data_IF_235824137192
#
_entry.id   IF_235824137192
#
_cell.length_a   1.000
_cell.length_b   1.000
_cell.length_c   1.000
_cell.angle_alpha   90.00
_cell.angle_beta   90.00
_cell.angle_gamma   90.00
#
_symmetry.space_group_name_H-M   'P 1'
#
loop_
_entity.id
_entity.type
_entity.pdbx_description
1 polymer ?
#
# COMPACT_ATOMS: atom_id res chain seq x y z
N UNK A 1 -2.15 -3.27 8.10
CA UNK A 1 -1.91 -1.95 8.66
C UNK A 1 -2.07 -1.59 10.25
N UNK A 2 -1.73 -0.80 11.13
CA UNK A 2 -2.39 -0.42 12.21
C UNK A 2 -3.19 0.88 11.67
N UNK A 3 -4.21 0.83 12.14
CA UNK A 3 -5.26 2.15 11.72
C UNK A 3 -4.50 3.08 12.26
N UNK A 4 -4.12 2.95 13.59
CA UNK A 4 -3.21 4.50 13.82
C UNK A 4 -2.03 4.47 12.97
N UNK A 5 -1.18 4.07 12.43
CA UNK A 5 -0.26 4.37 11.58
C UNK A 5 -0.74 4.58 9.95
N UNK A 6 -1.68 3.99 9.36
CA UNK A 6 -2.19 4.47 8.96
C UNK A 6 -2.95 6.26 8.61
N UNK A 7 -3.41 6.36 9.63
CA UNK A 7 -3.88 8.27 9.94
C UNK A 7 -2.64 8.88 10.30
N UNK A 8 -1.54 8.21 10.90
CA UNK A 8 -0.53 9.30 10.99
C UNK A 8 0.34 9.28 9.57
N UNK A 9 0.75 8.14 8.56
CA UNK A 9 1.27 8.71 7.45
C UNK A 9 0.18 9.05 6.32
N UNK A 10 -1.45 9.75 6.38
CA UNK A 10 -1.82 10.44 5.81
C UNK A 10 -2.39 11.98 6.66
N UNK A 11 -1.77 12.07 7.94
CA UNK A 11 -1.53 13.70 8.33
C UNK A 11 -0.46 14.18 7.55
N UNK A 12 0.98 12.87 7.56
CA UNK A 12 2.33 13.52 6.82
C UNK A 12 2.11 14.21 5.40
N UNK A 13 1.26 13.17 4.87
CA UNK A 13 1.35 13.64 3.44
C UNK A 13 0.37 14.67 3.21
N UNK A 14 -0.52 14.72 4.05
CA UNK A 14 -1.59 16.23 3.79
C UNK A 14 -0.81 17.09 4.08
N UNK A 15 0.25 17.39 5.09
CA UNK A 15 0.99 18.53 5.70
C UNK A 15 2.36 18.51 4.60
N UNK A 16 2.65 17.68 3.91
CA UNK A 16 4.22 17.63 3.09
C UNK A 16 3.78 19.10 1.67
N UNK A 17 4.91 19.64 1.26
CA UNK A 17 5.45 19.95 0.01
C UNK A 17 5.81 18.32 -1.12
N UNK A 18 5.81 17.50 -0.51
CA UNK A 18 5.84 16.40 -1.54
C UNK A 18 6.23 16.43 -3.02
N UNK A 19 6.78 15.97 -3.80
CA UNK A 19 6.49 16.53 -5.43
C UNK A 19 5.21 15.18 -5.96
N UNK A 20 4.78 14.11 -4.93
CA UNK A 20 3.71 13.15 -5.84
C UNK A 20 2.77 13.38 -4.72
N UNK A 21 2.63 14.39 -3.82
CA UNK A 21 1.87 14.95 -2.73
C UNK A 21 0.58 14.37 -2.90
N UNK A 22 -0.24 14.90 -4.05
CA UNK A 22 -2.03 14.45 -4.08
C UNK A 22 -2.19 12.95 -4.44
N UNK A 23 -1.39 12.16 -5.22
CA UNK A 23 -1.73 10.85 -5.46
C UNK A 23 -0.84 10.47 -4.30
N UNK A 24 -0.28 10.40 -3.41
CA UNK A 24 0.36 10.23 -2.19
C UNK A 24 -1.02 10.32 -1.18
N UNK A 25 -1.68 11.50 -0.96
CA UNK A 25 -2.89 11.86 -0.44
C UNK A 25 -4.06 10.86 -0.77
N UNK A 26 -4.39 10.49 -2.04
CA UNK A 26 -5.38 9.83 -2.85
C UNK A 26 -5.04 8.17 -1.90
N UNK A 27 -3.58 7.56 -1.91
CA UNK A 27 -3.36 6.19 -1.86
C UNK A 27 -3.61 6.22 -0.06
N UNK A 28 -3.40 6.98 0.47
CA UNK A 28 -3.51 7.15 2.09
C UNK A 28 -4.67 7.44 2.73
N UNK A 29 -6.38 7.90 1.74
CA UNK A 29 -7.23 7.89 1.91
C UNK A 29 -7.66 6.87 1.61
N UNK A 30 -7.17 5.81 0.65
CA UNK A 30 -8.05 4.31 0.56
C UNK A 30 -7.62 3.74 1.58
N UNK A 31 -6.49 3.75 1.83
CA UNK A 31 -5.87 2.92 3.21
C UNK A 31 -6.62 3.19 4.52
N UNK A 32 -7.01 4.42 4.86
CA UNK A 32 -7.56 5.02 5.84
C UNK A 32 -8.95 4.32 5.83
N UNK A 33 -9.82 4.52 4.87
CA UNK A 33 -11.24 3.43 4.79
C UNK A 33 -11.22 2.05 4.39
N UNK A 34 -10.09 1.70 4.92
CA UNK A 34 -9.51 0.11 4.63
C UNK A 34 -10.08 -0.57 3.05
N UNK A 35 -9.59 0.69 2.42
CA UNK A 35 -10.13 0.06 0.65
C UNK A 35 -8.25 -0.10 0.16
N UNK A 36 -8.29 -1.47 0.11
CA UNK A 36 -7.33 -2.28 -0.03
C UNK A 36 -7.05 -2.40 -1.97
N UNK A 37 -8.38 -2.14 -2.82
CA UNK A 37 -8.70 -2.49 -4.05
C UNK A 37 -7.90 -2.59 -5.04
N UNK A 38 -6.79 -1.50 -4.90
CA UNK A 38 -5.49 -0.87 -5.57
C UNK A 38 -4.53 -1.10 -5.29
N UNK A 39 -4.18 -1.79 -4.27
CA UNK A 39 -2.34 -2.48 -3.79
C UNK A 39 -2.08 -2.04 -4.76
N UNK A 40 -1.64 -3.38 -5.66
CA UNK A 40 -1.06 -3.39 -6.42
C UNK A 40 -0.60 -2.29 -7.35
N UNK A 41 -1.23 -1.22 -7.46
CA UNK A 41 -1.49 -0.06 -8.00
C UNK A 41 -0.46 1.06 -7.56
N UNK A 42 -1.18 0.56 -6.25
CA UNK A 42 -0.41 1.72 -5.37
C UNK A 42 1.24 1.49 -5.04
N UNK A 43 1.37 -0.08 -4.89
CA UNK A 43 2.90 -0.40 -4.96
C UNK A 43 3.50 -0.10 -5.97
N UNK A 44 2.93 -0.29 -7.44
CA UNK A 44 3.66 -0.35 -8.46
C UNK A 44 4.01 1.03 -9.32
N UNK A 45 3.22 2.22 -8.38
CA UNK A 45 3.35 3.48 -8.60
C UNK A 45 5.06 3.77 -8.00
N UNK A 46 4.74 3.26 -6.97
CA UNK A 46 6.39 3.66 -6.32
C UNK A 46 7.10 2.53 -6.93
N UNK A 47 7.08 1.50 -7.42
CA UNK A 47 8.33 0.91 -7.89
C UNK A 47 8.71 1.38 -9.32
N UNK A 48 7.85 2.05 -10.28
CA UNK A 48 7.82 2.58 -11.25
C UNK A 48 8.70 4.32 -11.23
N UNK A 49 8.12 4.48 -10.05
CA UNK A 49 9.17 5.83 -9.56
C UNK A 49 10.16 5.88 -9.21
N UNK A 50 10.50 4.51 -8.92
CA UNK A 50 11.96 4.17 -8.62
C UNK A 50 12.75 3.66 -9.83
N UNK A 51 12.44 3.70 -10.88
CA UNK A 51 12.81 2.94 -11.76
C UNK A 51 13.00 1.63 -11.33
N UNK A 52 12.30 0.50 -10.91
CA UNK A 52 12.28 -0.77 -10.43
C UNK A 52 12.86 -1.36 -11.43
N UNK A 53 13.57 -2.39 -11.20
CA UNK A 53 13.56 -3.88 -11.94
C UNK A 53 13.52 -4.72 -11.62
N UNK A 54 13.15 -4.88 -9.94
CA UNK A 54 12.92 -5.81 -9.45
C UNK A 54 11.67 -5.80 -8.42
N UNK A 55 10.93 -6.61 -8.10
CA UNK A 55 10.03 -6.64 -7.10
C UNK A 55 8.27 -5.89 -7.74
N UNK A 56 8.08 -6.31 -8.97
CA UNK A 56 7.05 -5.58 -9.43
C UNK A 56 5.95 -6.36 -8.85
N UNK A 57 4.50 -5.75 -8.45
CA UNK A 57 3.50 -6.64 -8.14
C UNK A 57 2.67 -7.11 -9.09
N UNK A 58 2.43 -7.99 -9.52
CA UNK A 58 1.75 -8.98 -10.29
C UNK A 58 0.03 -9.21 -9.92
N UNK A 59 -0.03 -8.98 -8.59
CA UNK A 59 -1.56 -9.25 -7.90
C UNK A 59 -1.47 -9.76 -6.23
N UNK A 60 -2.50 -10.06 -5.86
CA UNK A 60 -2.79 -9.92 -4.36
C UNK A 60 -3.05 -11.28 -4.09
N UNK A 61 -2.72 -12.19 -2.98
CA UNK A 61 -3.40 -13.33 -2.70
C UNK A 61 -4.52 -13.73 -2.87
N UNK A 62 -5.12 -14.37 -2.94
CA UNK A 62 -6.16 -15.21 -2.69
C UNK A 62 -6.32 -15.41 -1.48
N UNK A 63 -7.65 -15.41 -1.06
CA UNK A 63 -8.08 -15.93 0.91
C UNK A 63 -7.79 -17.59 1.15
N UNK A 64 -7.47 -18.08 -0.16
CA UNK A 64 -6.89 -19.55 0.22
C UNK A 64 -5.22 -19.38 0.15
N UNK A 65 -4.48 -18.48 -0.66
CA UNK A 65 -3.15 -18.40 -0.54
C UNK A 65 -2.80 -17.70 0.59
N UNK A 66 -3.25 -16.93 0.78
CA UNK A 66 -3.49 -15.92 2.42
C UNK A 66 -3.35 -16.94 3.46
N UNK A 67 -4.44 -17.15 3.75
CA UNK A 67 -4.86 -18.19 4.64
C UNK A 67 -3.48 -19.33 4.39
N UNK A 68 -2.98 -20.33 3.70
CA UNK A 68 -1.75 -20.95 3.42
C UNK A 68 -0.39 -20.65 4.56
N UNK A 69 -0.43 -18.98 3.77
CA UNK A 69 0.65 -17.97 4.23
C UNK A 69 0.85 -17.93 5.82
N UNK A 70 -0.50 -17.70 6.46
CA UNK A 70 -0.61 -17.27 7.51
C UNK A 70 -0.23 -18.70 8.69
N UNK A 71 -0.70 -19.80 7.74
CA UNK A 71 -0.41 -20.98 8.48
C UNK A 71 1.31 -21.43 8.29
N UNK A 72 1.89 -21.45 7.44
CA UNK A 72 2.98 -21.64 7.39
C UNK A 72 3.91 -21.10 8.12
N UNK A 73 3.71 -19.89 8.39
CA UNK A 73 4.74 -18.81 8.47
C UNK A 73 4.33 -17.75 10.33
N UNK A 74 3.57 -18.09 10.31
CA UNK A 74 2.87 -17.38 11.81
C UNK A 74 2.25 -18.29 12.89
N UNK A 75 1.97 -19.42 12.73
CA UNK A 75 1.49 -20.23 13.82
C UNK A 75 2.40 -20.92 14.64
#
# INVERSE_FOLDING_TARGET
MSPKIIEEVYKIVESSDFQHRDRLLSIAARWRDFNFSTIVQDHNFFWEDKEGTVGKAHGTLSAAEEIEFIEVNFK
#
